data_IF_351176974818
#
_entry.id   IF_351176974818
#
_cell.length_a   1.000
_cell.length_b   1.000
_cell.length_c   1.000
_cell.angle_alpha   90.00
_cell.angle_beta   90.00
_cell.angle_gamma   90.00
#
_symmetry.space_group_name_H-M   'P 1'
#
loop_
_entity.id
_entity.type
_entity.pdbx_description
1 polymer ?
#
# COMPACT_ATOMS: atom_id res chain seq x y z
N UNK A 1 22.56 -2.79 -9.60
CA UNK A 1 21.11 -3.34 -8.65
C UNK A 1 21.40 -4.82 -8.65
N UNK A 2 21.05 -5.02 -7.50
CA UNK A 2 21.22 -6.83 -6.54
C UNK A 2 19.35 -7.02 -6.99
N UNK A 3 19.19 -7.12 -8.47
CA UNK A 3 18.14 -8.29 -8.92
C UNK A 3 17.05 -8.97 -7.73
N UNK A 4 17.61 -10.40 -7.66
CA UNK A 4 17.63 -11.15 -6.76
C UNK A 4 17.00 -10.72 -5.55
N UNK A 5 17.77 -9.36 -4.67
CA UNK A 5 16.93 -9.16 -3.42
C UNK A 5 16.32 -8.30 -3.70
N UNK A 6 16.29 -6.78 -5.24
CA UNK A 6 15.00 -6.41 -5.41
C UNK A 6 13.50 -7.79 -5.42
N UNK A 7 13.67 -9.08 -6.73
CA UNK A 7 12.12 -9.53 -6.91
C UNK A 7 12.04 -10.31 -5.38
N UNK A 8 13.04 -10.15 -4.33
CA UNK A 8 12.20 -11.39 -3.62
C UNK A 8 11.71 -9.77 -2.31
N UNK A 9 12.50 -8.69 -2.10
CA UNK A 9 11.79 -7.27 -1.64
C UNK A 9 9.97 -7.39 -2.09
N UNK A 10 10.25 -7.33 -3.45
CA UNK A 10 8.63 -6.86 -3.76
C UNK A 10 7.70 -7.74 -3.98
N UNK A 11 8.17 -9.19 -4.11
CA UNK A 11 7.08 -10.26 -4.04
C UNK A 11 6.88 -10.51 -2.60
N UNK A 12 7.95 -11.13 -2.04
CA UNK A 12 7.78 -11.28 -0.27
C UNK A 12 7.11 -10.63 0.28
N UNK A 13 7.73 -9.18 0.32
CA UNK A 13 7.39 -8.59 0.88
C UNK A 13 6.05 -7.86 0.85
N UNK A 14 6.09 -7.78 -0.60
CA UNK A 14 4.68 -7.23 -1.08
C UNK A 14 3.39 -7.95 -0.46
N UNK A 15 3.45 -9.54 -0.45
CA UNK A 15 2.53 -10.28 0.17
C UNK A 15 2.32 -10.34 1.73
N UNK A 16 3.82 -10.10 2.48
CA UNK A 16 4.05 -10.18 3.69
C UNK A 16 2.84 -9.13 3.99
N UNK A 17 3.74 -8.08 3.89
CA UNK A 17 2.70 -6.72 4.07
C UNK A 17 1.62 -6.59 3.48
N UNK A 18 0.41 -7.31 2.13
CA UNK A 18 -0.37 -7.39 2.43
C UNK A 18 -1.23 -8.17 3.38
N UNK A 19 -0.94 -9.41 3.71
CA UNK A 19 -1.39 -10.19 4.74
C UNK A 19 -1.26 -9.32 6.00
N UNK A 20 -0.24 -8.63 6.48
CA UNK A 20 -0.02 -8.34 7.49
C UNK A 20 -1.00 -6.69 7.60
N UNK A 21 -1.13 -5.73 7.00
CA UNK A 21 -1.82 -5.33 6.96
C UNK A 21 -3.78 -5.10 6.87
N UNK A 22 -3.84 -6.38 6.08
CA UNK A 22 -5.30 -6.51 6.06
C UNK A 22 -5.60 -7.36 7.49
N UNK A 23 -4.59 -8.20 8.37
CA UNK A 23 -4.85 -8.25 9.81
C UNK A 23 -4.72 -7.78 11.09
N UNK A 24 -4.10 -6.24 10.86
CA UNK A 24 -4.11 -5.58 11.16
C UNK A 24 -5.78 -4.25 11.50
N UNK A 25 -6.07 -4.04 10.17
CA UNK A 25 -7.82 -3.93 10.12
C UNK A 25 -8.53 -4.72 10.69
N UNK A 26 -8.59 -6.09 10.50
CA UNK A 26 -9.17 -7.36 11.10
C UNK A 26 -9.62 -7.05 12.79
N UNK A 27 -8.03 -6.76 13.23
CA UNK A 27 -8.15 -6.87 14.83
C UNK A 27 -8.49 -5.36 15.31
N UNK A 28 -7.99 -3.80 14.82
CA UNK A 28 -8.02 -2.80 15.09
C UNK A 28 -9.16 -1.94 14.21
N UNK A 29 -9.87 -2.51 12.92
CA UNK A 29 -10.55 -1.04 12.40
C UNK A 29 -11.87 -1.44 11.94
N UNK A 30 -12.64 -2.80 12.30
CA UNK A 30 -13.80 -3.42 12.26
C UNK A 30 -14.48 -3.06 10.55
N UNK A 31 -13.74 -3.39 10.01
CA UNK A 31 -13.82 -3.32 8.71
C UNK A 31 -12.28 -3.08 7.85
N UNK A 32 -12.51 -3.78 6.82
CA UNK A 32 -11.41 -3.99 5.83
C UNK A 32 -11.22 -3.13 4.81
N UNK A 33 -10.47 -2.43 3.86
CA UNK A 33 -10.10 -1.81 2.69
C UNK A 33 -10.68 -2.66 1.46
N UNK A 34 -10.31 -4.12 1.54
CA UNK A 34 -10.69 -4.62 0.16
C UNK A 34 -12.35 -4.69 0.41
N UNK A 35 -12.54 -5.26 1.91
CA UNK A 35 -14.53 -5.03 1.13
C UNK A 35 -14.82 -4.10 0.74
N UNK A 36 -14.31 -2.65 1.10
CA UNK A 36 -14.74 -1.27 0.89
C UNK A 36 -14.35 -0.93 -0.65
N UNK A 37 -13.87 -1.37 -1.15
CA UNK A 37 -12.98 -1.20 -2.12
C UNK A 37 -13.73 -1.87 -3.58
N UNK A 38 -13.76 -2.87 -3.20
CA UNK A 38 -14.15 -4.35 -3.89
C UNK A 38 -15.49 -3.90 -4.28
N UNK A 39 -16.18 -3.87 -3.02
CA UNK A 39 -17.58 -2.96 -2.89
C UNK A 39 -18.01 -1.92 -4.04
N UNK A 40 -17.34 -0.95 -3.88
CA UNK A 40 -17.15 -0.08 -4.79
C UNK A 40 -17.32 -0.29 -6.35
N UNK A 41 -16.09 -0.86 -6.43
CA UNK A 41 -15.74 -1.29 -7.42
C UNK A 41 -16.65 -1.73 -8.74
N UNK A 42 -17.03 -3.12 -7.76
CA UNK A 42 -18.26 -4.06 -8.28
C UNK A 42 -19.68 -3.34 -8.74
N UNK A 43 -20.40 -2.66 -7.58
CA UNK A 43 -21.15 -2.11 -7.91
C UNK A 43 -21.66 -1.02 -8.92
N UNK A 44 -20.43 0.00 -8.55
CA UNK A 44 -20.30 1.04 -9.52
C UNK A 44 -20.25 0.90 -11.15
N UNK A 45 -19.43 -0.26 -11.08
CA UNK A 45 -18.66 -0.74 -12.81
C UNK A 45 -19.65 -1.65 -13.28
N UNK A 46 -20.77 -2.09 -12.03
CA UNK A 46 -21.89 -3.37 -12.48
C UNK A 46 -20.96 -4.60 -13.38
N UNK A 47 -19.87 -5.15 -12.36
CA UNK A 47 -19.35 -6.06 -12.53
C UNK A 47 -20.16 -7.39 -12.44
N UNK A 48 -20.02 -8.59 -13.07
CA UNK A 48 -20.28 -9.75 -12.40
C UNK A 48 -19.37 -10.62 -11.71
N UNK A 49 -18.60 -10.17 -10.69
CA UNK A 49 -17.60 -10.16 -10.49
C UNK A 49 -17.94 -10.60 -8.74
N UNK A 50 -17.31 -11.03 -7.36
CA UNK A 50 -17.25 -11.61 -6.88
C UNK A 50 -16.82 -9.74 -6.24
N UNK A 51 -17.19 -8.75 -4.83
CA UNK A 51 -16.39 -7.76 -4.13
C UNK A 51 -15.17 -8.05 -4.17
N UNK A 52 -15.17 -9.55 -2.85
CA UNK A 52 -14.01 -9.74 -2.02
C UNK A 52 -12.72 -10.18 -3.11
N UNK A 53 -13.05 -10.59 -4.21
CA UNK A 53 -12.21 -10.97 -5.35
C UNK A 53 -11.35 -9.80 -5.74
N UNK A 54 -12.15 -9.20 -6.35
CA UNK A 54 -11.85 -7.53 -6.76
C UNK A 54 -11.04 -6.60 -5.69
N UNK A 55 -11.85 -6.77 -4.46
CA UNK A 55 -10.96 -5.90 -3.71
C UNK A 55 -9.47 -6.18 -2.88
N UNK A 56 -9.05 -7.22 -3.07
CA UNK A 56 -8.26 -8.20 -2.90
C UNK A 56 -7.31 -8.53 -4.00
N UNK A 57 -7.82 -8.19 -5.08
CA UNK A 57 -6.57 -8.67 -6.22
C UNK A 57 -6.16 -6.51 -6.37
N UNK A 58 -7.14 -5.64 -6.34
CA UNK A 58 -6.29 -4.26 -6.05
C UNK A 58 -5.35 -4.14 -4.98
N UNK A 59 -5.48 -4.48 -3.15
CA UNK A 59 -5.10 -4.42 -2.35
C UNK A 59 -3.18 -5.45 -2.98
N UNK A 60 -3.90 -6.54 -3.44
CA UNK A 60 -2.32 -6.78 -3.76
C UNK A 60 -1.41 -6.17 -4.47
N UNK A 61 -2.29 -5.84 -5.46
CA UNK A 61 -1.69 -4.81 -6.80
C UNK A 61 -0.32 -3.56 -5.70
N UNK A 62 -1.40 -3.08 -5.00
CA UNK A 62 -1.16 -1.83 -4.26
C UNK A 62 0.26 -2.17 -3.73
N UNK A 63 0.03 -3.67 -2.86
CA UNK A 63 0.72 -3.82 -2.04
C UNK A 63 2.37 -4.01 -2.39
N UNK A 64 1.89 -5.03 -3.85
CA UNK A 64 3.40 -5.34 -5.01
C UNK A 64 4.25 -3.88 -5.15
N UNK A 65 3.02 -2.74 -5.47
CA UNK A 65 3.72 -2.19 -6.14
C UNK A 65 4.40 -1.02 -4.86
N UNK A 66 3.99 -1.34 -3.80
CA UNK A 66 4.67 -0.20 -2.82
C UNK A 66 5.91 -1.27 -2.17
N UNK A 67 5.78 -2.43 -2.43
CA UNK A 67 7.06 -3.14 -2.25
C UNK A 67 7.80 -3.35 -3.23
N UNK A 68 7.97 -2.85 -4.15
CA UNK A 68 8.67 -2.52 -5.06
C UNK A 68 9.13 -1.44 -5.18
N UNK A 69 8.59 -0.28 -5.10
CA UNK A 69 9.35 1.37 -4.59
C UNK A 69 9.68 1.38 -3.55
N UNK A 70 9.61 0.25 -2.59
CA UNK A 70 10.43 0.34 -1.48
C UNK A 70 11.84 -0.17 -2.04
N UNK A 71 11.65 -1.27 -2.17
CA UNK A 71 13.13 -2.02 -2.74
C UNK A 71 14.06 -1.41 -3.63
N UNK A 72 12.99 -0.33 -4.40
CA UNK A 72 13.72 0.28 -5.70
C UNK A 72 14.55 1.73 -4.96
N UNK A 73 13.74 2.21 -3.98
CA UNK A 73 15.07 3.29 -3.14
C UNK A 73 15.48 2.74 -2.41
N UNK A 74 15.70 1.50 -1.55
CA UNK A 74 16.63 0.45 -0.89
C UNK A 74 18.39 0.20 -1.65
N UNK A 75 17.95 0.23 -2.82
CA UNK A 75 19.26 0.36 -3.52
C UNK A 75 19.89 1.15 -4.01
N UNK A 76 19.54 2.35 -3.87
CA UNK A 76 20.34 3.68 -4.10
C UNK A 76 21.63 3.35 -3.28
N UNK A 77 22.35 3.65 -4.39
CA UNK A 77 23.66 3.40 -3.46
C UNK A 77 24.71 4.47 -2.82
N UNK A 78 24.51 4.37 -1.59
CA UNK A 78 25.68 5.97 -0.48
C UNK A 78 26.52 5.18 -0.16
N UNK A 79 28.15 5.67 -0.70
CA UNK A 79 29.29 5.19 0.72
C UNK A 79 28.96 5.67 2.22
N UNK A 80 28.33 4.25 2.90
CA UNK A 80 28.61 4.90 4.12
C UNK A 80 28.28 4.03 4.96
N UNK A 81 28.68 3.62 6.51
CA UNK A 81 28.51 2.19 6.86
C UNK A 81 27.11 1.23 7.02
N UNK A 82 27.35 -0.14 7.16
CA UNK A 82 26.10 -0.89 6.79
C UNK A 82 25.13 -0.52 7.80
N UNK A 83 25.48 -0.18 9.11
CA UNK A 83 24.28 0.72 9.76
C UNK A 83 23.55 1.79 9.28
N UNK A 84 24.55 3.01 9.00
CA UNK A 84 23.94 4.27 8.58
C UNK A 84 23.34 3.83 7.62
N UNK A 85 23.21 2.55 6.38
CA UNK A 85 22.77 2.48 5.23
C UNK A 85 21.03 1.96 5.99
N UNK A 86 21.26 0.79 6.96
CA UNK A 86 20.14 0.29 7.26
C UNK A 86 19.11 1.10 8.32
N UNK A 87 19.88 2.25 8.83
CA UNK A 87 19.06 3.52 9.28
C UNK A 87 18.40 4.51 8.36
N UNK A 88 18.63 4.67 7.45
CA UNK A 88 18.59 5.14 6.00
C UNK A 88 17.06 4.66 5.51
N UNK A 89 17.50 3.64 5.42
CA UNK A 89 16.29 2.46 4.47
C UNK A 89 15.43 2.46 5.76
N UNK A 90 15.31 2.81 6.85
CA UNK A 90 14.19 2.33 7.83
C UNK A 90 13.45 3.99 7.81
N UNK A 91 14.27 4.80 7.57
CA UNK A 91 13.61 6.35 7.77
C UNK A 91 13.14 6.12 6.13
N UNK A 92 13.17 5.86 5.13
CA UNK A 92 12.68 5.80 3.78
C UNK A 92 11.28 4.98 3.92
N UNK A 93 11.32 3.46 4.69
CA UNK A 93 9.76 2.87 4.96
C UNK A 93 9.01 3.82 5.90
N UNK A 94 9.59 4.32 6.75
CA UNK A 94 8.75 5.03 7.53
C UNK A 94 8.03 6.08 6.57
N UNK A 95 8.85 6.99 6.22
CA UNK A 95 8.54 8.30 5.43
C UNK A 95 7.64 7.55 4.03
N UNK A 96 7.57 6.37 3.31
CA UNK A 96 6.95 6.49 2.49
C UNK A 96 5.48 5.77 3.27
N UNK A 97 5.53 4.98 4.59
CA UNK A 97 3.82 5.12 5.60
C UNK A 97 3.26 6.12 5.95
N UNK A 98 4.36 7.17 6.36
CA UNK A 98 3.43 8.36 6.38
C UNK A 98 3.27 8.46 5.28
N UNK A 99 3.88 9.13 3.87
CA UNK A 99 3.04 9.50 2.34
C UNK A 99 2.08 8.96 1.92
N UNK A 100 1.74 7.62 2.25
CA UNK A 100 1.24 6.48 1.12
C UNK A 100 -0.13 6.77 2.03
N UNK A 101 0.07 6.62 3.60
CA UNK A 101 -1.35 7.32 4.45
C UNK A 101 -2.02 8.60 4.00
N UNK A 102 -1.17 9.76 3.84
CA UNK A 102 -1.56 10.79 3.81
C UNK A 102 -2.69 11.09 2.61
N UNK A 103 -1.57 10.60 1.76
CA UNK A 103 -2.76 10.37 -0.28
C UNK A 103 -3.73 8.65 -0.11
N UNK A 104 -3.43 8.67 0.57
CA UNK A 104 -4.34 7.00 0.88
C UNK A 104 -6.29 7.56 0.30
N UNK A 105 -6.77 8.52 0.81
CA UNK A 105 -8.14 8.72 0.04
C UNK A 105 -8.39 8.67 -1.30
N UNK A 106 -7.72 10.19 -1.37
CA UNK A 106 -7.73 10.36 -3.14
C UNK A 106 -7.34 8.96 -3.96
N UNK A 107 -6.44 8.72 -3.69
CA UNK A 107 -5.81 7.65 -4.51
C UNK A 107 -6.68 6.32 -4.79
N UNK A 108 -7.49 5.87 -3.32
CA UNK A 108 -8.63 5.01 -3.24
C UNK A 108 -9.94 5.97 -4.59
N UNK A 109 -9.98 6.34 -4.19
CA UNK A 109 -11.11 7.51 -4.70
C UNK A 109 -11.17 7.29 -6.64
N UNK A 110 -9.24 7.70 -6.84
CA UNK A 110 -8.90 7.17 -8.44
C UNK A 110 -9.16 6.04 -8.57
N UNK A 111 -8.34 5.04 -7.88
CA UNK A 111 -8.43 3.41 -7.72
C UNK A 111 -10.01 3.22 -8.64
N UNK A 112 -11.14 3.17 -7.59
CA UNK A 112 -12.03 3.16 -7.46
C UNK A 112 -13.15 3.64 -9.07
N UNK A 113 -12.66 4.46 -9.39
CA UNK A 113 -13.22 5.77 -10.08
C UNK A 113 -13.26 5.12 -11.94
N UNK A 114 -11.80 4.80 -12.12
CA UNK A 114 -10.81 4.69 -13.04
C UNK A 114 -11.33 2.89 -13.25
N UNK A 115 -11.31 2.11 -11.97
CA UNK A 115 -11.87 0.36 -11.80
C UNK A 115 -13.18 0.53 -12.47
N UNK A 116 -14.16 1.28 -12.28
CA UNK A 116 -15.35 1.53 -12.49
C UNK A 116 -15.90 2.05 -13.55
N UNK A 117 -14.63 2.72 -14.13
CA UNK A 117 -14.76 3.41 -15.71
C UNK A 117 -15.72 4.37 -15.64
N UNK A 118 -15.85 5.09 -14.62
CA UNK A 118 -16.52 6.50 -14.25
C UNK A 118 -15.27 7.58 -14.78
N UNK A 119 -14.37 7.59 -14.88
CA UNK A 119 -13.14 8.84 -15.70
C UNK A 119 -12.16 9.24 -14.16
N UNK A 120 -11.58 10.11 -14.82
CA UNK A 120 -10.76 10.76 -13.39
C UNK A 120 -11.79 11.29 -12.92
N UNK A 121 -11.97 11.01 -11.21
CA UNK A 121 -12.27 12.02 -10.34
C UNK A 121 -12.32 13.52 -10.27
N UNK A 122 -13.42 14.32 -10.14
CA UNK A 122 -13.18 16.04 -9.35
C UNK A 122 -14.26 16.02 -8.85
N UNK A 123 -14.25 16.76 -8.13
CA UNK A 123 -13.10 17.07 -6.90
C UNK A 123 -12.61 15.49 -6.60
N UNK A 124 -11.17 15.75 -6.06
CA UNK A 124 -10.79 14.40 -5.18
C UNK A 124 -11.01 14.99 -3.88
N UNK A 125 -10.88 13.22 -2.93
CA UNK A 125 -11.06 13.30 -1.43
C UNK A 125 -10.23 14.06 -0.94
N UNK A 126 -10.08 15.01 0.46
CA UNK A 126 -9.57 15.78 1.24
C UNK A 126 -7.92 14.62 1.79
N UNK A 127 -7.09 14.80 1.68
CA UNK A 127 -5.71 14.32 2.27
C UNK A 127 -6.05 13.82 3.79
N UNK A 128 -5.72 12.48 4.01
CA UNK A 128 -5.95 11.78 5.42
C UNK A 128 -4.57 12.86 6.45
N UNK A 129 -5.51 14.00 7.02
CA UNK A 129 -4.94 14.28 7.86
C UNK A 129 -4.77 13.73 9.69
N UNK A 130 -5.59 12.79 9.54
CA UNK A 130 -5.42 12.13 10.47
C UNK A 130 -4.51 11.23 11.45
N UNK A 131 -3.89 11.21 12.62
CA UNK A 131 -2.84 10.25 13.35
C UNK A 131 -3.78 8.96 13.79
N UNK A 132 -3.71 7.95 13.41
CA UNK A 132 -4.17 6.52 14.09
C UNK A 132 -4.00 5.47 13.57
N UNK A 133 -5.33 4.48 13.50
CA UNK A 133 -4.42 3.08 13.09
C UNK A 133 -4.60 3.32 11.84
N UNK A 134 -5.10 4.09 10.71
CA UNK A 134 -4.69 3.72 9.46
C UNK A 134 -2.95 4.54 9.26
N UNK A 135 -2.63 5.09 9.98
CA UNK A 135 -1.21 5.49 9.89
C UNK A 135 -0.23 4.22 10.29
N UNK A 136 -0.31 3.70 11.10
CA UNK A 136 0.15 2.62 12.10
C UNK A 136 0.36 1.78 10.85
N UNK A 137 -0.76 1.42 10.21
CA UNK A 137 -1.28 0.30 9.25
C UNK A 137 -0.49 0.39 8.23
N UNK A 138 0.24 1.60 7.57
CA UNK A 138 0.81 1.49 6.74
C UNK A 138 2.72 1.73 7.24
N UNK A 139 2.68 1.86 8.37
CA UNK A 139 3.82 2.12 9.16
C UNK A 139 4.20 0.78 9.05
N UNK A 140 3.21 -0.37 9.64
CA UNK A 140 3.90 -1.74 9.71
C UNK A 140 4.55 -2.43 8.45
N UNK A 141 3.39 -2.32 7.72
CA UNK A 141 3.46 -2.29 6.39
C UNK A 141 4.92 -2.53 5.73
N UNK A 142 5.66 -0.93 5.93
CA UNK A 142 6.62 -0.67 5.35
C UNK A 142 8.03 -1.30 6.20
N UNK A 143 7.46 -1.37 7.17
CA UNK A 143 8.73 -1.36 8.16
C UNK A 143 8.45 -3.06 7.90
N UNK A 144 7.90 -3.66 7.80
CA UNK A 144 7.62 -5.24 7.36
C UNK A 144 8.57 -5.31 5.74
N UNK A 145 8.11 -4.58 5.18
CA UNK A 145 9.12 -4.72 3.79
C UNK A 145 10.61 -4.50 3.65
N UNK A 146 10.22 -3.22 4.68
CA UNK A 146 12.04 -3.18 4.95
C UNK A 146 13.06 -3.77 5.43
N UNK A 147 12.61 -4.66 6.62
CA UNK A 147 13.22 -5.84 7.50
C UNK A 147 13.71 -7.02 6.79
#
# INVERSE_FOLDING_TARGET
>A
MDTPRFIRTAIAGGLLGAAAFWLYQVAFQGGTITAFIGGQIVSQGKYPLPPSLVGWAVHLGVSLSYAALTALLLQVPFPSPEAVRRGAGLAIALALGWATTKVAPPAIQITISLLSRKGFPSPLWELNEGVGHPLWNHLLFFALVWA
#
